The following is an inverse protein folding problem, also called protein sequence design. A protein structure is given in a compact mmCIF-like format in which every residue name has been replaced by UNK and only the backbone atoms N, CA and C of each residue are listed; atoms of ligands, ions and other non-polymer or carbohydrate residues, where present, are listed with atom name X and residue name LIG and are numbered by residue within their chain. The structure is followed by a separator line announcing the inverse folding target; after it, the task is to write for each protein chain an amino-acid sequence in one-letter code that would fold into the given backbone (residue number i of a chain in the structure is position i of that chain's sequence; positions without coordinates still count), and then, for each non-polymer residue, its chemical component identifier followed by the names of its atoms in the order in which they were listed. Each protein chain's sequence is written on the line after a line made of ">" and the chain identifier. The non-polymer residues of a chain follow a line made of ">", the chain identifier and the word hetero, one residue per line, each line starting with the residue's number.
data_IF_085889959187
#
_entry.id   IF_085889959187
#
_cell.length_a   1.000
_cell.length_b   1.000
_cell.length_c   1.000
_cell.angle_alpha   90.00
_cell.angle_beta   90.00
_cell.angle_gamma   90.00
#
_symmetry.space_group_name_H-M   'P 1'
#
loop_
_entity.id
_entity.type
_entity.pdbx_description
1 polymer ?
#
# COMPACT_ATOMS: atom_id res chain seq x y z
N UNK A 1 5.06 1.01 -26.92
CA UNK A 1 5.47 -0.51 -25.95
C UNK A 1 4.57 -0.39 -24.68
N UNK A 2 3.61 -1.06 -24.37
CA UNK A 2 2.34 -0.84 -23.31
C UNK A 2 2.86 -1.29 -22.06
N UNK A 3 2.60 -0.72 -20.96
CA UNK A 3 2.32 -1.35 -19.78
C UNK A 3 1.53 -2.54 -19.37
N UNK A 4 1.95 -3.74 -18.89
CA UNK A 4 1.36 -4.64 -18.71
C UNK A 4 0.95 -4.73 -17.07
N UNK A 5 -0.34 -5.47 -17.20
CA UNK A 5 -0.96 -5.84 -16.24
C UNK A 5 -0.30 -6.83 -15.43
N UNK A 6 -0.41 -7.12 -14.14
CA UNK A 6 0.09 -8.00 -12.99
C UNK A 6 -1.14 -8.69 -12.79
N UNK A 7 -1.77 -7.88 -11.82
CA UNK A 7 -3.07 -8.94 -11.54
C UNK A 7 -4.35 -7.68 -11.72
N UNK A 8 -5.57 -8.78 -11.64
CA UNK A 8 -6.33 -7.59 -11.98
C UNK A 8 -8.19 -8.34 -10.60
N UNK A 9 -8.74 -7.75 -10.30
CA UNK A 9 -9.82 -7.57 -9.36
C UNK A 9 -10.81 -7.11 -9.32
N UNK A 10 -11.85 -7.54 -9.79
CA UNK A 10 -13.32 -7.20 -9.56
C UNK A 10 -13.97 -7.20 -8.34
N UNK A 11 -14.07 -6.25 -7.86
CA UNK A 11 -15.38 -6.03 -6.41
C UNK A 11 -16.22 -5.59 -6.40
N UNK A 12 -17.21 -4.94 -5.61
CA UNK A 12 -18.32 -4.61 -5.58
C UNK A 12 -18.17 -2.60 -5.81
N UNK A 13 -17.36 -2.87 -5.27
CA UNK A 13 -16.66 -0.99 -5.36
C UNK A 13 -16.02 -0.55 -6.67
N UNK A 14 -16.01 -1.78 -7.62
CA UNK A 14 -15.39 -1.35 -9.15
C UNK A 14 -14.11 -2.25 -9.44
N UNK A 15 -13.59 -2.04 -10.44
CA UNK A 15 -12.12 -2.68 -11.05
C UNK A 15 -10.97 -2.43 -9.97
N UNK A 16 -10.00 -3.09 -9.67
CA UNK A 16 -8.42 -2.97 -9.24
C UNK A 16 -7.55 -3.54 -10.24
N UNK A 17 -6.55 -2.59 -10.63
CA UNK A 17 -5.41 -3.43 -11.50
C UNK A 17 -4.56 -2.75 -10.87
N UNK A 18 -3.23 -4.11 -10.82
CA UNK A 18 -2.21 -4.03 -10.27
C UNK A 18 -1.64 -4.29 -11.76
N UNK A 19 -0.63 -2.80 -12.47
CA UNK A 19 -0.06 -3.46 -13.39
C UNK A 19 1.96 -2.66 -13.27
N UNK A 20 2.43 -3.26 -14.06
CA UNK A 20 3.83 -2.57 -14.34
C UNK A 20 4.28 -1.74 -15.65
N UNK A 21 4.73 -0.33 -14.77
CA UNK A 21 5.12 0.77 -15.87
C UNK A 21 6.18 0.24 -16.33
N UNK A 22 6.22 0.24 -18.27
CA UNK A 22 7.02 0.16 -18.62
C UNK A 22 8.41 1.76 -18.69
N UNK A 23 9.24 1.39 -18.84
CA UNK A 23 10.53 2.00 -18.78
C UNK A 23 11.63 2.31 -16.98
N UNK A 24 10.42 2.07 -15.80
CA UNK A 24 10.84 2.08 -14.99
C UNK A 24 10.31 1.11 -14.28
N UNK A 25 9.73 0.13 -14.33
CA UNK A 25 9.40 -1.34 -13.45
C UNK A 25 8.47 -1.16 -12.44
N UNK A 26 8.31 0.03 -12.06
CA UNK A 26 7.62 0.26 -11.05
C UNK A 26 6.00 -0.38 -11.03
N UNK A 27 5.22 -0.63 -10.29
CA UNK A 27 4.00 -1.16 -9.58
C UNK A 27 3.13 0.12 -9.48
N UNK A 28 2.17 0.31 -10.06
CA UNK A 28 1.09 1.07 -10.15
C UNK A 28 -0.07 0.51 -9.61
N UNK A 29 -0.76 0.87 -8.79
CA UNK A 29 -2.29 0.65 -8.55
C UNK A 29 -3.04 1.24 -8.86
N UNK A 30 -4.35 0.95 -9.72
CA UNK A 30 -5.27 1.68 -10.37
C UNK A 30 -6.58 0.99 -9.86
N UNK A 31 -7.36 2.07 -9.23
CA UNK A 31 -9.04 1.70 -8.85
C UNK A 31 -9.99 2.16 -9.96
N UNK A 32 -10.66 1.64 -10.59
CA UNK A 32 -11.95 2.17 -11.78
C UNK A 32 -10.92 2.97 -12.86
N UNK A 33 -9.85 2.68 -13.12
CA UNK A 33 -8.74 3.03 -14.25
C UNK A 33 -8.25 4.64 -13.49
N UNK A 34 -8.28 4.84 -12.20
CA UNK A 34 -7.76 5.97 -11.84
C UNK A 34 -6.64 5.82 -11.22
N UNK A 35 -5.58 6.33 -11.33
CA UNK A 35 -4.31 6.08 -10.55
C UNK A 35 -4.04 6.29 -8.87
N UNK A 36 -4.10 5.40 -7.82
CA UNK A 36 -3.95 5.68 -6.78
C UNK A 36 -3.09 5.62 -5.94
N UNK A 37 -1.61 4.57 -5.93
CA UNK A 37 -0.67 4.64 -5.72
C UNK A 37 0.51 3.95 -6.98
N UNK A 38 2.18 4.43 -6.64
CA UNK A 38 2.92 3.29 -7.13
C UNK A 38 4.05 3.26 -5.92
N UNK A 39 4.66 2.30 -6.13
CA UNK A 39 6.35 1.77 -5.54
C UNK A 39 7.04 2.82 -5.57
N UNK A 40 7.21 4.19 -6.34
CA UNK A 40 7.68 5.23 -6.13
C UNK A 40 7.91 5.96 -4.76
N UNK A 41 6.95 6.59 -4.86
CA UNK A 41 6.90 7.69 -3.38
C UNK A 41 6.22 7.17 -2.25
N UNK A 42 7.13 6.53 -1.15
CA UNK A 42 6.43 6.00 -0.04
C UNK A 42 6.78 6.61 0.79
N UNK A 43 7.58 7.88 0.91
CA UNK A 43 7.63 8.54 2.09
C UNK A 43 6.72 9.19 3.02
N UNK A 44 5.22 9.25 2.87
CA UNK A 44 4.20 9.79 3.84
C UNK A 44 3.80 8.47 4.39
N UNK A 45 3.51 7.36 4.13
CA UNK A 45 3.61 5.72 4.46
C UNK A 45 4.81 5.96 5.61
N UNK A 46 5.88 5.73 5.21
CA UNK A 46 6.50 5.77 5.85
C UNK A 46 6.97 6.59 7.18
N UNK A 47 6.64 7.60 6.70
CA UNK A 47 6.49 8.91 7.90
C UNK A 47 5.33 8.36 8.89
N UNK A 48 4.08 7.82 8.03
CA UNK A 48 2.85 7.56 8.98
C UNK A 48 3.02 6.11 9.79
N UNK A 49 3.42 4.90 8.95
CA UNK A 49 4.43 3.98 9.99
C UNK A 49 4.96 4.36 11.59
N UNK A 50 6.20 5.36 10.86
CA UNK A 50 7.21 5.55 11.91
C UNK A 50 6.05 6.58 13.14
N UNK A 51 5.71 7.31 13.00
CA UNK A 51 4.12 8.38 13.51
C UNK A 51 3.65 7.33 14.87
N UNK A 52 2.79 6.27 13.71
CA UNK A 52 2.23 5.45 14.56
C UNK A 52 2.52 4.24 15.70
N UNK A 53 3.33 3.75 14.97
CA UNK A 53 4.37 2.93 16.14
C UNK A 53 5.32 4.01 17.15
N UNK A 54 5.80 4.84 17.18
CA UNK A 54 6.32 6.06 18.20
C UNK A 54 4.65 5.84 19.39
N UNK A 55 3.99 6.45 18.50
CA UNK A 55 2.55 6.57 19.55
C UNK A 55 2.31 5.16 20.48
N UNK A 56 2.41 4.01 19.44
CA UNK A 56 1.79 2.81 20.34
C UNK A 56 3.05 2.76 21.18
N UNK A 57 4.32 2.69 21.34
CA UNK A 57 5.03 2.74 21.99
C UNK A 57 5.12 3.85 23.63
N UNK A 58 4.96 4.73 23.04
CA UNK A 58 4.83 5.48 24.68
C UNK A 58 3.34 4.76 25.23
N UNK A 59 2.32 5.00 24.40
CA UNK A 59 0.79 4.79 25.16
C UNK A 59 0.77 2.87 25.54
N UNK A 60 1.58 2.35 25.05
CA UNK A 60 1.26 0.73 25.89
C UNK A 60 2.86 0.09 26.29
N UNK A 61 4.21 1.05 26.53
CA UNK A 61 5.40 0.99 26.89
C UNK A 61 5.97 -0.08 25.82
N UNK A 62 6.87 -1.03 26.38
CA UNK A 62 7.49 -1.98 25.87
C UNK A 62 6.71 -2.68 25.36
N UNK A 63 7.56 -3.29 23.58
CA UNK A 63 6.21 -4.23 22.71
C UNK A 63 7.39 -5.03 22.42
N UNK A 64 6.79 -6.61 23.25
CA UNK A 64 7.56 -7.78 22.52
C UNK A 64 7.54 -8.07 21.70
N UNK A 65 8.62 -8.87 20.87
CA UNK A 65 8.26 -9.56 19.57
C UNK A 65 7.30 -10.16 19.02
N UNK A 66 6.56 -10.34 18.08
CA UNK A 66 5.38 -10.91 18.01
C UNK A 66 3.98 -10.37 18.75
N UNK A 67 3.84 -9.20 19.26
CA UNK A 67 2.72 -8.88 19.73
C UNK A 67 2.28 -7.93 19.10
N UNK A 68 2.79 -7.12 18.09
CA UNK A 68 2.48 -6.47 17.03
C UNK A 68 1.61 -6.64 15.93
N UNK A 69 0.09 -6.67 15.65
CA UNK A 69 -0.52 -6.88 14.59
C UNK A 69 -0.39 -5.84 13.91
N UNK A 70 -0.49 -5.43 12.61
CA UNK A 70 -0.58 -4.62 11.36
C UNK A 70 -1.84 -4.97 10.93
N UNK A 71 -2.48 -4.23 10.85
CA UNK A 71 -4.10 -4.09 9.60
C UNK A 71 -3.74 -3.10 8.88
N UNK A 72 -3.85 -3.07 7.85
CA UNK A 72 -3.37 -2.36 6.75
C UNK A 72 -4.86 -2.16 6.02
N UNK A 73 -5.65 -1.48 5.86
CA UNK A 73 -6.74 -0.72 5.51
C UNK A 73 -6.55 -0.77 3.98
N UNK A 74 -7.55 -0.27 3.65
CA UNK A 74 -8.13 0.03 1.67
C UNK A 74 -8.06 -1.45 0.87
N UNK A 75 -7.74 -2.48 1.55
CA UNK A 75 -7.83 -3.89 0.44
C UNK A 75 -9.04 -4.80 0.31
N UNK A 76 -10.04 -3.64 0.99
CA UNK A 76 -11.28 -4.54 1.00
C UNK A 76 -11.92 -5.99 2.23
#
# INVERSE_FOLDING_TARGET
>A
MSDSAIARAQTPRGEVLLRRRTGDGRLELRVNGVFVMDTLETSTERLLATLALEELRASRGPIGPGSLRVLVGGLG
#
